data_IF_062651087587
#
_entry.id   IF_062651087587
#
_cell.length_a   1.000
_cell.length_b   1.000
_cell.length_c   1.000
_cell.angle_alpha   90.00
_cell.angle_beta   90.00
_cell.angle_gamma   90.00
#
_symmetry.space_group_name_H-M   'P 1'
#
loop_
_entity.id
_entity.type
_entity.pdbx_description
1 polymer ?
#
# COMPACT_ATOMS: atom_id res chain seq x y z
N UNK A 1 -32.79 7.25 -18.17
CA UNK A 1 -31.18 6.74 -18.06
C UNK A 1 -30.72 7.63 -17.33
N UNK A 2 -29.93 7.61 -15.96
CA UNK A 2 -28.94 8.27 -15.58
C UNK A 2 -27.97 7.74 -15.21
N UNK A 3 -26.74 8.34 -15.55
CA UNK A 3 -25.41 7.80 -15.86
C UNK A 3 -24.96 8.33 -14.49
N UNK A 4 -24.22 7.63 -13.55
CA UNK A 4 -23.01 7.87 -12.31
C UNK A 4 -21.92 8.74 -13.14
N UNK A 5 -21.75 9.32 -12.38
CA UNK A 5 -20.65 10.86 -12.62
C UNK A 5 -19.50 10.41 -10.99
N UNK A 6 -18.65 9.97 -11.26
CA UNK A 6 -17.66 9.68 -10.04
C UNK A 6 -16.53 10.69 -9.37
N UNK A 7 -16.38 11.52 -10.78
CA UNK A 7 -16.22 13.01 -10.18
C UNK A 7 -16.47 14.28 -10.91
N UNK A 8 -16.67 15.13 -9.64
CA UNK A 8 -16.65 16.90 -10.05
C UNK A 8 -15.70 17.70 -9.59
N UNK A 9 -15.04 18.21 -10.46
CA UNK A 9 -13.86 19.11 -9.78
C UNK A 9 -14.29 20.28 -9.67
N UNK A 10 -15.12 21.23 -8.62
CA UNK A 10 -15.11 22.21 -8.29
C UNK A 10 -16.63 22.29 -7.72
N UNK A 11 -16.88 22.81 -6.57
CA UNK A 11 -17.84 23.45 -5.74
C UNK A 11 -18.89 23.75 -6.85
N UNK A 12 -19.03 25.01 -7.51
CA UNK A 12 -19.84 25.25 -8.44
C UNK A 12 -20.26 24.66 -9.50
N UNK A 13 -19.59 23.72 -10.08
CA UNK A 13 -20.11 22.87 -10.57
C UNK A 13 -21.14 21.65 -10.13
N UNK A 14 -20.34 20.95 -9.01
CA UNK A 14 -21.54 19.77 -8.52
C UNK A 14 -22.39 20.77 -7.81
N UNK A 15 -22.81 21.97 -7.66
CA UNK A 15 -24.30 22.74 -6.81
C UNK A 15 -24.74 22.71 -8.81
N UNK A 16 -24.20 23.14 -9.50
CA UNK A 16 -25.14 23.38 -10.66
C UNK A 16 -26.05 22.11 -11.22
N UNK A 17 -25.12 20.83 -11.11
CA UNK A 17 -25.50 19.51 -11.47
C UNK A 17 -26.18 19.25 -10.65
N UNK A 18 -26.19 19.29 -9.53
CA UNK A 18 -27.23 18.85 -8.27
C UNK A 18 -28.26 20.00 -8.09
N UNK A 19 -28.62 20.85 -8.85
CA UNK A 19 -29.73 21.23 -8.83
C UNK A 19 -31.22 20.46 -8.98
N UNK A 20 -31.46 20.32 -7.15
CA UNK A 20 -33.30 19.47 -6.81
C UNK A 20 -32.97 18.10 -7.26
N UNK A 21 -31.47 17.31 -6.86
CA UNK A 21 -31.68 15.99 -6.41
C UNK A 21 -31.08 15.68 -4.76
N UNK A 22 -31.95 15.21 -3.72
CA UNK A 22 -31.61 15.01 -2.66
C UNK A 22 -30.35 13.71 -2.67
N UNK A 23 -29.22 14.35 -1.97
CA UNK A 23 -28.13 13.91 -2.67
C UNK A 23 -27.86 12.42 -2.25
N UNK A 24 -27.78 11.84 -3.71
CA UNK A 24 -27.29 10.37 -2.94
C UNK A 24 -26.22 10.28 -1.75
N UNK A 25 -26.36 9.64 -1.05
CA UNK A 25 -25.39 9.54 0.39
C UNK A 25 -23.60 8.89 -0.27
N UNK A 26 -22.81 9.05 -0.11
CA UNK A 26 -21.71 9.08 -0.59
C UNK A 26 -21.52 7.94 -0.23
N UNK A 27 -21.72 6.37 -1.07
CA UNK A 27 -21.54 4.74 -0.82
C UNK A 27 -20.04 5.08 -0.16
N UNK A 28 -20.45 4.66 0.71
CA UNK A 28 -19.69 4.24 1.82
C UNK A 28 -18.96 2.97 0.88
N UNK A 29 -18.23 2.53 0.45
CA UNK A 29 -17.26 1.84 -0.87
C UNK A 29 -16.72 0.71 0.62
N UNK A 30 -17.02 -0.47 0.65
CA UNK A 30 -16.24 -1.38 1.26
C UNK A 30 -14.85 -1.69 0.72
N UNK A 31 -13.89 -0.97 1.01
CA UNK A 31 -12.77 -1.25 0.49
C UNK A 31 -12.36 -2.52 0.94
N UNK A 32 -11.90 -3.18 -0.44
CA UNK A 32 -11.96 -4.71 -0.13
C UNK A 32 -10.66 -4.96 -0.51
N UNK A 33 -9.58 -4.02 -0.74
CA UNK A 33 -8.27 -3.90 -0.70
C UNK A 33 -7.64 -2.91 -0.34
N UNK A 34 -6.08 -3.35 0.51
CA UNK A 34 -5.23 -2.48 0.63
C UNK A 34 -3.78 -2.82 0.27
N UNK A 35 -3.20 -1.35 -0.01
CA UNK A 35 -1.94 -1.88 -0.73
C UNK A 35 -0.73 -1.09 0.29
N UNK A 36 -0.04 -2.64 0.89
CA UNK A 36 0.61 -2.54 1.97
C UNK A 36 1.97 -1.64 1.44
N UNK A 37 2.48 -0.94 2.14
CA UNK A 37 4.01 -0.32 1.95
C UNK A 37 4.96 -0.96 2.57
N UNK A 38 5.79 -1.21 2.17
CA UNK A 38 7.17 -1.46 3.14
C UNK A 38 8.63 -0.67 2.75
N UNK A 39 9.22 -0.61 3.70
CA UNK A 39 9.99 0.68 3.41
C UNK A 39 11.19 -0.35 4.31
N UNK A 40 12.60 -0.88 3.57
CA UNK A 40 13.48 -1.79 3.90
C UNK A 40 15.00 -1.49 3.62
N UNK A 41 16.07 -1.94 4.45
CA UNK A 41 17.11 -1.37 3.74
C UNK A 41 17.18 -2.65 2.51
N UNK A 42 18.49 -1.85 1.87
CA UNK A 42 18.99 -2.61 0.34
C UNK A 42 18.95 -4.06 1.00
N UNK A 43 18.50 -4.96 -0.12
CA UNK A 43 19.42 -6.52 -0.16
C UNK A 43 18.23 -7.02 0.72
N UNK A 44 17.16 -6.66 0.97
CA UNK A 44 16.35 -7.14 1.95
C UNK A 44 14.97 -7.66 1.80
N UNK A 45 14.64 -7.14 0.60
CA UNK A 45 13.36 -7.53 -0.40
C UNK A 45 13.21 -9.14 -0.06
N UNK A 46 13.71 -10.12 -0.10
CA UNK A 46 13.42 -11.22 -0.06
C UNK A 46 13.21 -12.02 1.22
N UNK A 47 14.00 -11.24 2.44
CA UNK A 47 13.62 -11.36 3.72
C UNK A 47 12.06 -11.14 4.06
N UNK A 48 11.51 -9.94 3.48
CA UNK A 48 9.92 -8.79 3.42
C UNK A 48 9.30 -10.07 2.12
N UNK A 49 9.44 -9.89 1.20
CA UNK A 49 8.21 -10.53 0.97
C UNK A 49 8.26 -12.06 1.02
N UNK A 50 8.99 -13.20 1.61
CA UNK A 50 8.98 -14.19 2.46
C UNK A 50 8.32 -14.39 3.52
N UNK A 51 8.54 -13.61 4.44
CA UNK A 51 7.66 -13.34 5.38
C UNK A 51 6.25 -13.06 4.96
N UNK A 52 5.96 -11.99 3.95
CA UNK A 52 4.72 -12.15 3.58
C UNK A 52 3.68 -13.32 2.76
N UNK A 53 4.51 -13.71 2.08
CA UNK A 53 3.84 -15.02 1.60
C UNK A 53 3.75 -15.92 2.65
N UNK A 54 4.42 -16.52 3.53
CA UNK A 54 3.52 -17.47 4.51
C UNK A 54 2.35 -16.90 5.00
N UNK A 55 2.59 -15.27 5.29
CA UNK A 55 1.27 -14.53 5.50
C UNK A 55 -0.13 -14.47 4.74
N UNK A 56 0.13 -15.25 3.02
CA UNK A 56 -1.09 -15.32 2.28
C UNK A 56 -0.57 -14.16 1.39
N UNK A 57 0.57 -13.48 1.51
CA UNK A 57 0.66 -12.62 0.25
C UNK A 57 1.01 -13.39 -1.58
N UNK A 58 0.59 -12.92 -2.00
CA UNK A 58 0.56 -13.41 -3.78
C UNK A 58 1.50 -13.29 -4.11
N UNK A 59 2.12 -11.93 -4.22
CA UNK A 59 3.53 -10.80 -4.42
C UNK A 59 3.42 -9.57 -4.23
N UNK A 60 4.22 -9.08 -4.51
CA UNK A 60 4.37 -7.47 -4.61
C UNK A 60 5.74 -7.04 -5.74
N UNK A 61 5.35 -5.84 -5.91
CA UNK A 61 6.19 -5.07 -6.52
C UNK A 61 7.24 -4.11 -6.15
N UNK A 62 8.62 -4.14 -6.62
CA UNK A 62 9.66 -3.36 -5.57
C UNK A 62 10.54 -2.79 -6.30
N UNK A 63 10.56 -1.67 -5.05
CA UNK A 63 11.24 -0.15 -5.88
C UNK A 63 12.40 0.35 -5.04
N UNK A 64 13.39 0.69 -6.20
CA UNK A 64 14.83 0.70 -5.48
C UNK A 64 14.61 2.43 -5.23
N UNK A 65 14.72 2.60 -4.01
CA UNK A 65 14.79 4.45 -3.54
C UNK A 65 15.75 4.52 -3.29
N UNK A 66 15.65 5.45 -2.41
CA UNK A 66 17.07 6.76 -1.76
C UNK A 66 16.25 6.64 -0.36
N UNK A 67 16.64 6.76 1.00
CA UNK A 67 15.75 7.00 1.92
C UNK A 67 16.77 7.95 2.94
N UNK A 68 16.28 9.06 3.04
CA UNK A 68 16.69 10.17 4.08
C UNK A 68 16.94 10.15 5.45
N UNK A 69 15.47 9.38 6.04
CA UNK A 69 15.42 9.30 7.18
C UNK A 69 16.36 8.52 8.41
N UNK A 70 17.18 8.00 7.64
CA UNK A 70 18.88 7.36 8.80
C UNK A 70 19.22 8.52 8.73
N UNK A 71 18.96 10.20 8.92
CA UNK A 71 20.14 11.30 9.34
C UNK A 71 20.85 11.26 10.32
N UNK A 72 20.25 10.69 11.31
CA UNK A 72 21.12 11.16 12.52
C UNK A 72 22.05 10.53 13.19
N UNK A 73 22.91 9.10 11.97
CA UNK A 73 23.77 8.39 12.37
C UNK A 73 25.23 8.61 11.38
N UNK A 74 24.97 8.99 10.09
CA UNK A 74 26.09 8.81 9.58
C UNK A 74 26.16 10.24 8.54
N UNK A 75 26.63 11.11 8.94
CA UNK A 75 27.86 12.06 8.34
C UNK A 75 28.69 11.44 8.20
N UNK A 76 29.33 11.37 6.81
CA UNK A 76 30.66 11.30 6.94
C UNK A 76 31.13 12.08 5.89
N UNK A 77 32.13 12.61 6.80
CA UNK A 77 33.06 13.83 6.22
C UNK A 77 31.95 14.99 5.39
N UNK A 78 31.16 15.59 6.19
CA UNK A 78 30.13 16.46 5.63
C UNK A 78 29.05 16.32 4.47
N UNK A 79 29.08 15.20 4.41
CA UNK A 79 28.02 14.98 2.99
C UNK A 79 26.87 14.51 4.02
N UNK A 80 25.76 14.35 3.87
CA UNK A 80 24.55 13.71 3.70
C UNK A 80 24.44 12.45 2.92
N UNK A 81 25.07 11.04 3.17
CA UNK A 81 24.80 10.09 2.55
C UNK A 81 23.46 9.37 2.60
N UNK A 82 22.71 9.90 1.46
CA UNK A 82 21.19 9.15 1.52
C UNK A 82 21.45 7.70 1.22
N UNK A 83 20.34 7.02 2.37
CA UNK A 83 20.75 4.91 1.77
C UNK A 83 19.96 4.46 1.30
N UNK A 84 20.67 3.50 0.66
CA UNK A 84 19.82 2.97 -0.60
C UNK A 84 18.55 2.12 0.57
N UNK A 85 17.38 1.92 0.06
CA UNK A 85 16.46 1.34 0.49
C UNK A 85 15.34 0.70 -0.86
N UNK A 86 14.39 -0.09 -0.75
CA UNK A 86 14.10 -1.08 -1.17
C UNK A 86 12.50 -0.81 -0.66
N UNK A 87 11.59 -0.21 -1.08
CA UNK A 87 10.19 -0.08 -1.33
C UNK A 87 9.43 -1.59 -1.90
N UNK A 88 8.73 -1.93 -1.13
CA UNK A 88 8.10 -3.63 -1.90
C UNK A 88 6.68 -3.24 -1.59
N UNK A 89 5.89 -3.10 -2.53
CA UNK A 89 4.45 -2.74 -2.77
C UNK A 89 3.66 -4.37 -2.76
N UNK A 90 3.04 -4.67 -2.25
CA UNK A 90 2.34 -5.49 -1.73
C UNK A 90 0.60 -5.20 -1.65
N UNK A 91 -0.49 -5.85 -2.34
CA UNK A 91 -1.24 -5.78 -3.14
C UNK A 91 -2.26 -7.20 -2.15
N UNK A 92 -2.91 -6.45 -1.22
CA UNK A 92 -3.55 -7.95 -0.72
C UNK A 92 -5.28 -7.18 -0.08
N UNK A 93 -6.15 -8.12 -0.28
CA UNK A 93 -7.31 -8.36 0.33
C UNK A 93 -7.45 -7.44 1.57
N UNK A 94 -8.17 -6.65 1.90
CA UNK A 94 -7.96 -6.13 3.53
C UNK A 94 -8.19 -7.33 4.76
N UNK A 95 -8.87 -8.26 4.60
CA UNK A 95 -9.01 -9.39 5.53
C UNK A 95 -7.51 -10.13 5.65
N UNK A 96 -6.18 -9.81 4.49
CA UNK A 96 -5.11 -10.82 4.69
C UNK A 96 -4.32 -9.57 5.05
N UNK A 97 -4.57 -8.26 5.44
CA UNK A 97 -3.75 -6.94 5.46
C UNK A 97 -2.83 -7.09 6.89
N UNK A 98 -3.82 -7.00 7.91
CA UNK A 98 -3.32 -7.72 9.34
C UNK A 98 -2.18 -8.83 9.61
N UNK A 99 -2.76 -9.89 9.22
CA UNK A 99 -1.96 -10.94 9.24
C UNK A 99 -0.45 -10.65 8.31
N UNK A 100 -0.33 -10.20 6.98
CA UNK A 100 0.55 -10.05 6.50
C UNK A 100 1.90 -9.17 7.29
N UNK A 101 1.23 -8.05 7.66
CA UNK A 101 2.01 -7.13 8.19
C UNK A 101 2.37 -7.30 9.59
N UNK A 102 1.69 -8.04 10.46
CA UNK A 102 2.27 -8.75 11.47
C UNK A 102 3.82 -9.41 11.29
N UNK A 103 3.62 -10.94 10.30
CA UNK A 103 4.48 -11.67 9.85
C UNK A 103 5.77 -10.25 9.16
N UNK A 104 5.39 -9.56 8.64
CA UNK A 104 6.61 -9.00 8.14
C UNK A 104 7.52 -7.72 9.36
N UNK A 105 6.14 -7.26 10.33
CA UNK A 105 7.45 -6.69 11.11
C UNK A 105 7.75 -8.13 12.28
N UNK A 106 7.62 -9.10 12.41
CA UNK A 106 8.17 -10.29 13.06
C UNK A 106 9.40 -10.48 12.65
N UNK A 107 9.64 -10.95 11.31
CA UNK A 107 10.55 -11.35 10.72
C UNK A 107 11.66 -9.94 10.01
N UNK A 108 11.27 -9.26 9.59
CA UNK A 108 11.57 -8.26 9.00
C UNK A 108 11.53 -6.79 9.75
N UNK A 109 11.20 -6.56 10.91
CA UNK A 109 10.89 -5.57 11.47
C UNK A 109 12.30 -4.86 11.93
N UNK A 110 12.19 -3.21 12.72
CA UNK A 110 12.95 -2.55 13.44
C UNK A 110 14.19 -3.49 13.88
N UNK A 111 14.02 -4.73 14.33
CA UNK A 111 15.41 -5.13 15.13
C UNK A 111 15.76 -6.48 13.89
N UNK A 112 15.25 -6.57 12.69
CA UNK A 112 16.07 -7.08 11.87
C UNK A 112 17.33 -6.63 11.03
N UNK A 113 17.62 -7.00 9.89
CA UNK A 113 18.70 -6.75 9.45
C UNK A 113 17.87 -6.09 8.16
N UNK A 114 16.82 -5.85 8.17
CA UNK A 114 16.20 -4.88 6.92
C UNK A 114 15.81 -3.70 7.43
N UNK A 115 15.42 -3.91 8.98
CA UNK A 115 14.71 -2.97 9.46
C UNK A 115 13.81 -1.79 8.80
N UNK A 116 12.73 -3.10 8.89
CA UNK A 116 11.51 -2.30 8.02
C UNK A 116 10.93 -1.18 8.24
N UNK A 117 9.65 -0.46 7.74
CA UNK A 117 8.66 -0.05 8.46
C UNK A 117 7.71 -0.29 7.12
N UNK A 118 6.68 -0.76 8.14
CA UNK A 118 5.67 -0.87 7.09
C UNK A 118 4.13 0.10 7.66
N UNK A 119 3.37 0.04 6.48
CA UNK A 119 2.09 0.62 6.35
C UNK A 119 1.21 0.22 5.33
N UNK A 120 -0.14 1.01 5.39
CA UNK A 120 -1.12 0.58 4.62
C UNK A 120 -2.14 1.41 3.93
N UNK A 121 -2.31 1.67 2.84
CA UNK A 121 -3.04 2.52 1.99
C UNK A 121 -4.77 1.87 1.35
N UNK A 122 -5.57 2.77 1.87
CA UNK A 122 -6.76 1.63 1.43
C UNK A 122 -7.09 2.13 -0.54
N UNK A 123 -7.38 0.90 -1.05
CA UNK A 123 -7.31 1.14 -2.80
C UNK A 123 -8.77 1.07 -3.17
N UNK A 124 -9.04 2.19 -3.63
CA UNK A 124 -10.34 2.51 -4.10
C UNK A 124 -11.05 1.38 -5.55
N UNK A 125 -10.16 1.27 -6.34
CA UNK A 125 -10.41 0.70 -7.74
C UNK A 125 -9.38 -0.49 -7.90
N UNK A 126 -8.98 -1.44 -8.53
CA UNK A 126 -8.03 -2.05 -9.42
C UNK A 126 -8.57 -2.73 -10.51
N UNK A 127 -7.41 -2.82 -11.19
CA UNK A 127 -7.25 -3.42 -13.04
C UNK A 127 -6.46 -3.82 -13.28
N UNK A 128 -6.93 -5.58 -13.69
CA UNK A 128 -5.57 -6.37 -14.03
C UNK A 128 -5.36 -7.29 -13.25
N UNK A 129 -6.24 -7.56 -12.42
CA UNK A 129 -5.64 -8.49 -11.35
C UNK A 129 -6.98 -9.98 -12.05
N UNK A 130 -6.03 -10.77 -11.96
CA UNK A 130 -7.20 -12.37 -12.25
C UNK A 130 -7.67 -12.26 -11.64
N UNK A 131 -9.13 -12.71 -11.03
CA UNK A 131 -9.48 -13.52 -9.71
C UNK A 131 -8.97 -14.72 -10.04
N UNK A 132 -8.30 -15.41 -9.13
CA UNK A 132 -8.33 -16.96 -8.46
C UNK A 132 -9.46 -17.29 -7.98
N UNK A 133 -10.20 -17.59 -8.77
CA UNK A 133 -11.74 -18.77 -8.48
C UNK A 133 -11.04 -19.10 -7.74
N UNK A 134 -12.09 -19.12 -6.49
CA UNK A 134 -12.24 -19.98 -5.27
C UNK A 134 -12.55 -21.57 -5.76
N UNK A 135 -12.10 -22.49 -5.91
CA UNK A 135 -12.70 -23.56 -6.11
C UNK A 135 -13.89 -24.03 -5.42
N UNK A 136 -15.38 -23.69 -5.76
CA UNK A 136 -16.70 -24.32 -5.44
C UNK A 136 -17.02 -25.64 -4.93
N UNK A 137 -16.70 -25.94 -3.75
CA UNK A 137 -16.45 -27.17 -3.43
C UNK A 137 -18.13 -27.47 -3.72
#
# INVERSE_FOLDING_TARGET
>A
MTVPVNSIGGSTAKEYLLHEQEGETAMEREIAHDLIVVIANQGSTDLVMDAAREAGATGGTVIHAKGTGTDLVRKFFGVSIASEQEMVFILARSEAKKPIMKAIMAKAGIQSAAQSLVFSLPVGDIAGLRELEQPET
#
